data_IF_282194819004
#
_entry.id   IF_282194819004
#
_cell.length_a   1.000
_cell.length_b   1.000
_cell.length_c   1.000
_cell.angle_alpha   90.00
_cell.angle_beta   90.00
_cell.angle_gamma   90.00
#
_symmetry.space_group_name_H-M   'P 1'
#
loop_
_entity.id
_entity.type
_entity.pdbx_description
1 polymer ?
#
# COMPACT_ATOMS: atom_id res chain seq x y z
N UNK A 1 45.12 16.24 -54.44
CA UNK A 1 43.74 15.69 -54.49
C UNK A 1 43.06 15.54 -53.55
N UNK A 2 41.80 16.83 -52.46
CA UNK A 2 40.72 16.55 -52.11
C UNK A 2 41.07 17.07 -50.37
N UNK A 3 41.34 18.27 -50.30
CA UNK A 3 41.42 18.40 -48.81
C UNK A 3 39.58 18.38 -47.64
N UNK A 4 39.99 18.43 -46.72
CA UNK A 4 37.91 18.76 -46.02
C UNK A 4 37.86 20.11 -45.99
N UNK A 5 36.57 19.98 -46.74
CA UNK A 5 35.63 20.92 -47.18
C UNK A 5 35.30 21.54 -45.60
N UNK A 6 36.09 22.57 -44.28
CA UNK A 6 35.02 22.85 -44.15
C UNK A 6 33.64 24.03 -44.61
N UNK A 7 32.76 23.64 -44.03
CA UNK A 7 31.21 24.42 -44.77
C UNK A 7 31.37 25.54 -43.13
N UNK A 8 31.47 26.96 -43.67
CA UNK A 8 30.91 27.60 -42.71
C UNK A 8 29.42 28.16 -42.94
N UNK A 9 29.28 28.80 -41.55
CA UNK A 9 27.46 29.07 -41.43
C UNK A 9 27.25 30.51 -42.18
N UNK A 10 26.46 30.75 -43.05
CA UNK A 10 25.76 32.31 -42.35
C UNK A 10 24.73 32.29 -41.50
N UNK A 11 24.97 33.03 -40.47
CA UNK A 11 23.38 33.43 -39.75
C UNK A 11 22.52 34.58 -40.05
N UNK A 12 21.46 33.94 -40.29
CA UNK A 12 20.47 35.03 -40.97
C UNK A 12 19.28 35.36 -39.78
N UNK A 13 19.42 36.23 -38.76
CA UNK A 13 18.30 36.66 -37.94
C UNK A 13 17.32 37.28 -38.76
N UNK A 14 16.11 36.59 -38.48
CA UNK A 14 14.48 37.31 -38.53
C UNK A 14 13.48 36.71 -37.51
N UNK A 15 13.19 37.79 -36.84
CA UNK A 15 12.60 37.37 -36.10
C UNK A 15 11.41 37.16 -36.11
N UNK A 16 10.16 36.38 -35.70
CA UNK A 16 8.71 35.98 -35.19
C UNK A 16 8.44 35.70 -33.57
N UNK A 17 8.68 36.23 -33.00
CA UNK A 17 8.27 36.36 -31.45
C UNK A 17 6.54 36.25 -31.50
N UNK A 18 6.01 34.58 -31.33
CA UNK A 18 4.39 34.61 -31.18
C UNK A 18 4.46 34.78 -29.76
N UNK A 19 3.83 35.68 -28.59
CA UNK A 19 3.29 35.42 -27.24
C UNK A 19 2.15 34.98 -27.88
N UNK A 20 1.79 33.83 -27.05
CA UNK A 20 0.08 33.11 -26.77
C UNK A 20 0.44 33.70 -25.67
N UNK A 21 -0.17 34.59 -25.50
CA UNK A 21 -0.68 34.91 -23.71
C UNK A 21 -1.77 34.03 -23.15
N UNK A 22 -1.47 32.53 -22.66
CA UNK A 22 -2.40 31.76 -22.06
C UNK A 22 -2.94 32.61 -20.89
N UNK A 23 -3.95 33.09 -20.75
CA UNK A 23 -5.04 33.79 -19.50
C UNK A 23 -5.25 32.48 -18.68
N UNK A 24 -4.03 32.44 -18.14
CA UNK A 24 -4.72 30.96 -16.75
C UNK A 24 -5.30 31.83 -16.17
N UNK A 25 -6.82 31.33 -15.93
CA UNK A 25 -7.84 31.55 -15.07
C UNK A 25 -7.60 30.77 -13.74
N UNK A 26 -7.62 31.31 -12.81
CA UNK A 26 -7.53 30.25 -11.81
C UNK A 26 -8.66 29.36 -11.33
N UNK A 27 -8.69 28.56 -12.02
CA UNK A 27 -9.71 27.17 -11.86
C UNK A 27 -9.68 27.34 -10.40
N UNK A 28 -11.13 26.83 -9.61
CA UNK A 28 -11.48 27.28 -8.19
C UNK A 28 -10.83 26.10 -7.88
N UNK A 29 -10.01 26.20 -6.05
CA UNK A 29 -9.23 25.33 -5.82
C UNK A 29 -9.80 24.23 -5.02
N UNK A 30 -10.33 23.31 -5.85
CA UNK A 30 -10.28 21.66 -5.34
C UNK A 30 -9.03 21.22 -4.33
N UNK A 31 -9.59 21.28 -3.15
CA UNK A 31 -8.57 21.02 -2.47
C UNK A 31 -7.90 20.18 -2.64
N UNK A 32 -6.30 19.54 -2.44
CA UNK A 32 -5.30 18.77 -2.81
C UNK A 32 -5.87 18.54 -1.24
N UNK A 33 -6.32 16.91 -1.00
CA UNK A 33 -6.15 16.69 0.10
C UNK A 33 -4.65 15.87 0.57
N UNK A 34 -3.75 16.13 -0.21
CA UNK A 34 -2.41 16.17 0.54
C UNK A 34 -1.13 16.99 0.50
N UNK A 35 -1.90 17.72 1.38
CA UNK A 35 -0.95 19.09 2.15
C UNK A 35 -0.49 18.38 3.29
N UNK A 36 0.23 17.81 3.70
CA UNK A 36 1.15 17.34 4.87
C UNK A 36 1.57 15.98 5.16
N UNK A 37 2.77 15.38 4.79
CA UNK A 37 2.71 14.02 5.06
C UNK A 37 3.36 13.50 6.45
N UNK A 38 2.34 14.45 7.09
CA UNK A 38 2.90 14.16 9.02
C UNK A 38 2.02 14.94 9.97
N UNK A 39 0.41 14.54 9.39
CA UNK A 39 -0.64 15.02 10.21
C UNK A 39 -0.91 13.78 11.40
N UNK A 40 -0.26 13.97 13.03
CA UNK A 40 -0.02 12.83 14.07
C UNK A 40 -1.08 12.43 14.18
N UNK A 41 -2.18 12.48 13.19
CA UNK A 41 -3.79 12.17 13.80
C UNK A 41 -4.28 10.86 13.06
N UNK A 42 -4.66 9.74 13.85
CA UNK A 42 -4.36 8.43 13.70
C UNK A 42 -5.53 8.01 12.10
N UNK A 43 -5.44 7.33 11.59
CA UNK A 43 -5.96 6.80 10.33
C UNK A 43 -6.41 5.65 10.31
N UNK A 44 -7.47 5.07 9.64
CA UNK A 44 -7.79 3.43 9.83
C UNK A 44 -7.06 3.27 8.31
N UNK A 45 -6.04 2.75 8.33
CA UNK A 45 -4.71 2.25 7.60
C UNK A 45 -5.34 0.94 7.34
N UNK A 46 -5.24 0.72 5.91
CA UNK A 46 -5.11 -1.19 5.62
C UNK A 46 -4.18 -1.36 4.39
N UNK A 47 -3.51 -2.25 4.48
CA UNK A 47 -2.66 -2.75 3.82
C UNK A 47 -3.30 -4.19 2.92
N UNK A 48 -3.66 -4.12 1.57
CA UNK A 48 -4.45 -5.26 1.18
C UNK A 48 -3.28 -6.13 -0.15
N UNK A 49 -3.36 -7.39 -0.01
CA UNK A 49 -2.46 -8.13 -0.68
C UNK A 49 -3.71 -8.42 -1.90
N UNK A 50 -3.74 -8.01 -3.23
CA UNK A 50 -4.42 -8.23 -4.06
C UNK A 50 -3.77 -9.20 -5.56
N UNK A 51 -4.61 -10.06 -5.95
CA UNK A 51 -4.46 -10.46 -7.70
C UNK A 51 -4.85 -9.65 -8.50
N UNK A 52 -3.46 -9.33 -9.14
CA UNK A 52 -3.72 -8.36 -10.31
C UNK A 52 -4.32 -8.48 -11.82
N UNK A 53 -4.66 -9.71 -11.98
CA UNK A 53 -5.43 -10.36 -13.19
C UNK A 53 -6.50 -10.29 -12.70
N UNK A 54 -7.24 -10.62 -11.64
CA UNK A 54 -8.54 -10.81 -10.76
C UNK A 54 -9.77 -9.31 -9.87
N UNK A 55 -8.23 -8.72 -9.72
CA UNK A 55 -8.57 -7.90 -8.77
C UNK A 55 -8.82 -8.05 -7.44
N UNK A 56 -9.29 -9.23 -7.07
CA UNK A 56 -9.64 -10.23 -5.86
C UNK A 56 -8.56 -9.49 -4.54
N UNK A 57 -8.92 -9.11 -3.83
CA UNK A 57 -8.06 -9.44 -2.36
C UNK A 57 -7.87 -10.91 -2.02
N UNK A 58 -6.53 -11.07 -1.68
CA UNK A 58 -6.04 -12.33 -1.28
C UNK A 58 -6.02 -12.52 0.35
N UNK A 59 -5.36 -11.18 1.07
CA UNK A 59 -5.23 -10.98 2.63
C UNK A 59 -5.12 -9.46 2.63
N UNK A 60 -5.71 -9.22 4.48
CA UNK A 60 -5.26 -7.96 4.48
C UNK A 60 -4.89 -7.58 5.79
N UNK A 61 -4.26 -6.25 5.96
CA UNK A 61 -4.22 -6.15 7.74
C UNK A 61 -4.33 -4.19 7.50
N UNK A 62 -4.89 -4.43 8.87
CA UNK A 62 -5.46 -3.13 9.55
C UNK A 62 -5.11 -2.64 10.44
N UNK A 63 -5.34 -1.55 10.95
CA UNK A 63 -4.79 -0.95 12.15
C UNK A 63 -4.61 1.15 11.96
N UNK A 64 -5.40 1.21 13.16
CA UNK A 64 -5.27 2.81 13.20
C UNK A 64 -3.69 3.38 13.50
N UNK A 65 -3.34 4.01 12.22
CA UNK A 65 -2.20 4.73 12.70
C UNK A 65 -1.90 5.86 11.79
N UNK A 66 -1.11 7.34 12.30
CA UNK A 66 -0.67 8.08 11.32
C UNK A 66 -0.21 7.75 10.18
N UNK A 67 -0.50 8.64 8.93
CA UNK A 67 0.42 7.96 7.59
C UNK A 67 1.35 8.19 7.71
N UNK A 68 2.67 7.33 6.93
CA UNK A 68 3.59 6.56 6.64
C UNK A 68 4.43 6.00 8.41
N UNK A 69 3.42 6.01 9.31
CA UNK A 69 4.35 5.32 10.34
C UNK A 69 3.98 3.75 10.47
N UNK A 70 3.26 3.50 10.07
CA UNK A 70 2.65 1.91 10.24
C UNK A 70 3.03 1.02 8.77
N UNK A 71 3.75 -0.06 8.90
CA UNK A 71 5.09 -0.74 7.48
C UNK A 71 4.57 -2.16 8.38
N UNK A 72 3.60 -3.04 8.54
CA UNK A 72 3.71 -4.31 8.75
C UNK A 72 4.27 -5.55 8.37
N UNK A 73 4.71 -6.57 8.84
CA UNK A 73 4.91 -7.76 7.90
C UNK A 73 3.38 -8.11 7.51
N UNK A 74 3.59 -8.57 5.85
CA UNK A 74 2.38 -8.76 5.31
C UNK A 74 2.33 -10.28 5.13
N UNK A 75 1.58 -11.06 5.27
CA UNK A 75 1.12 -12.66 5.51
C UNK A 75 0.72 -12.75 4.36
N UNK A 76 0.88 -14.01 3.39
CA UNK A 76 0.10 -14.86 2.59
C UNK A 76 0.96 -16.18 2.35
N UNK A 77 -0.10 -17.39 2.03
CA UNK A 77 0.42 -18.40 1.16
C UNK A 77 0.96 -18.25 -0.29
N UNK A 78 2.10 -18.79 -0.92
CA UNK A 78 2.74 -18.82 -2.12
C UNK A 78 1.49 -19.34 -3.13
N UNK A 79 0.52 -20.09 -2.90
CA UNK A 79 -0.55 -20.98 -3.77
C UNK A 79 -1.86 -19.97 -3.45
N UNK A 80 -2.41 -19.07 -2.80
CA UNK A 80 -2.51 -18.14 -3.17
C UNK A 80 -2.55 -16.80 -3.92
N UNK A 81 -1.57 -16.49 -3.87
CA UNK A 81 -0.48 -15.65 -5.06
C UNK A 81 -0.20 -16.15 -6.27
N UNK A 82 -0.70 -17.37 -6.17
CA UNK A 82 -0.30 -18.44 -7.63
C UNK A 82 -1.10 -19.39 -8.02
N UNK A 83 -2.45 -18.99 -7.94
CA UNK A 83 -3.63 -20.06 -7.85
C UNK A 83 -3.01 -21.36 -8.91
N UNK A 84 -2.49 -21.39 -9.68
CA UNK A 84 -2.05 -22.10 -10.66
C UNK A 84 -1.68 -23.49 -9.82
N UNK A 85 -0.71 -23.38 -8.69
CA UNK A 85 -0.34 -24.01 -8.14
C UNK A 85 -0.76 -25.04 -7.56
N UNK A 86 -2.28 -24.70 -7.11
CA UNK A 86 -3.43 -25.62 -6.87
C UNK A 86 -3.67 -26.49 -7.60
N UNK A 87 -4.18 -26.13 -8.97
CA UNK A 87 -4.56 -26.94 -10.14
C UNK A 87 -3.30 -27.97 -10.31
N UNK A 88 -2.10 -27.60 -9.67
CA UNK A 88 -0.89 -28.25 -9.73
C UNK A 88 -1.02 -29.67 -8.81
N UNK A 89 -1.85 -29.30 -7.91
CA UNK A 89 -2.11 -29.90 -6.08
C UNK A 89 -0.41 -29.78 -5.70
N UNK A 90 0.11 -29.40 -5.99
CA UNK A 90 1.69 -29.13 -5.44
C UNK A 90 1.89 -29.16 -3.69
N UNK A 91 2.16 -30.00 -2.95
CA UNK A 91 2.48 -30.11 -1.66
C UNK A 91 2.94 -28.40 -1.05
N UNK A 92 2.64 -28.11 0.28
CA UNK A 92 3.81 -27.03 0.98
C UNK A 92 4.91 -26.93 1.18
N UNK A 93 5.25 -28.51 1.29
CA UNK A 93 6.52 -28.56 1.72
C UNK A 93 7.36 -28.81 0.20
N UNK A 94 6.62 -29.06 -0.52
CA UNK A 94 7.55 -29.04 -2.16
C UNK A 94 7.42 -27.22 -2.60
N UNK A 95 6.50 -26.71 -2.32
CA UNK A 95 6.60 -25.18 -2.57
C UNK A 95 7.50 -24.57 -2.06
N UNK A 96 7.82 -24.86 -0.71
CA UNK A 96 8.95 -24.62 0.06
C UNK A 96 10.14 -25.26 -0.37
N UNK A 97 10.13 -26.32 -0.81
CA UNK A 97 11.44 -26.74 -1.57
C UNK A 97 12.19 -25.99 -2.56
N UNK A 98 11.45 -26.16 -3.55
CA UNK A 98 11.86 -25.78 -4.65
C UNK A 98 12.09 -23.93 -4.98
N UNK A 99 10.75 -23.53 -3.61
CA UNK A 99 10.87 -21.95 -3.45
C UNK A 99 10.58 -21.22 -4.53
N UNK A 100 10.42 -19.68 -5.06
CA UNK A 100 9.74 -18.63 -5.30
C UNK A 100 11.05 -17.41 -6.01
N UNK A 101 10.52 -16.95 -6.78
CA UNK A 101 11.70 -15.57 -7.18
C UNK A 101 10.77 -14.75 -7.53
N UNK A 102 11.33 -12.94 -7.88
CA UNK A 102 9.77 -12.05 -7.20
C UNK A 102 11.24 -11.46 -8.02
N UNK A 103 9.96 -10.47 -9.42
CA UNK A 103 10.70 -9.33 -9.68
C UNK A 103 9.63 -8.07 -9.92
N UNK A 104 10.15 -6.55 -9.37
CA UNK A 104 9.46 -5.59 -9.79
C UNK A 104 9.04 -5.28 -11.03
N UNK A 105 7.10 -5.17 -10.62
CA UNK A 105 6.29 -4.57 -11.79
C UNK A 105 7.09 -3.16 -11.87
N UNK A 106 5.70 -2.01 -12.45
CA UNK A 106 6.21 -0.38 -12.87
C UNK A 106 6.05 -0.04 -11.55
N UNK A 107 7.12 1.14 -11.86
CA UNK A 107 8.05 1.49 -13.18
C UNK A 107 9.59 0.11 -12.93
N UNK A 108 9.86 -0.25 -13.62
CA UNK A 108 10.70 -1.40 -14.70
C UNK A 108 11.30 -1.26 -15.87
N UNK A 109 12.26 -1.72 -16.11
CA UNK A 109 12.71 -1.61 -17.19
C UNK A 109 11.88 -2.95 -17.90
N UNK A 110 10.93 -2.85 -18.68
CA UNK A 110 10.26 -3.35 -19.46
C UNK A 110 10.74 -4.43 -20.36
N UNK A 111 11.65 -3.78 -21.17
CA UNK A 111 12.49 -4.42 -22.49
C UNK A 111 13.05 -5.13 -22.24
N UNK A 112 14.27 -5.09 -20.70
CA UNK A 112 15.04 -5.98 -19.83
C UNK A 112 14.32 -7.23 -19.41
N UNK A 113 13.43 -6.53 -18.39
CA UNK A 113 12.60 -7.34 -17.47
C UNK A 113 11.89 -8.10 -17.51
N UNK A 114 11.29 -7.52 -18.99
CA UNK A 114 10.01 -7.61 -19.41
C UNK A 114 8.56 -7.16 -19.01
N UNK A 115 7.15 -7.51 -19.27
CA UNK A 115 5.68 -7.44 -18.93
C UNK A 115 5.08 -8.12 -18.33
N UNK A 116 3.64 -7.79 -17.97
CA UNK A 116 3.31 -8.74 -17.05
C UNK A 116 2.49 -10.66 -17.55
N UNK A 117 3.19 -10.29 -18.88
CA UNK A 117 3.28 -11.72 -19.39
C UNK A 117 4.54 -12.69 -18.70
N UNK A 118 5.35 -11.80 -18.51
CA UNK A 118 6.41 -12.43 -18.24
C UNK A 118 7.16 -12.57 -16.66
N UNK A 119 5.92 -12.11 -15.96
CA UNK A 119 5.71 -11.90 -14.46
C UNK A 119 7.07 -10.46 -14.00
N UNK A 120 6.62 -9.75 -14.80
CA UNK A 120 8.35 -8.96 -15.15
C UNK A 120 10.16 -9.68 -15.12
N UNK A 121 9.86 -11.25 -15.08
CA UNK A 121 10.84 -11.90 -14.86
C UNK A 121 11.69 -12.39 -16.14
N UNK A 122 11.80 -11.60 -17.10
CA UNK A 122 12.34 -12.10 -18.24
C UNK A 122 13.82 -12.57 -18.04
N UNK A 123 14.30 -11.89 -17.15
CA UNK A 123 15.76 -12.52 -16.58
C UNK A 123 16.15 -11.96 -15.20
N UNK A 124 17.00 -13.20 -14.70
CA UNK A 124 17.52 -13.40 -13.47
C UNK A 124 17.92 -12.51 -12.67
N UNK A 125 18.39 -11.39 -13.31
CA UNK A 125 19.00 -9.71 -12.79
C UNK A 125 17.89 -9.21 -12.52
N UNK A 126 17.09 -9.29 -12.97
CA UNK A 126 14.85 -8.82 -12.35
C UNK A 126 14.63 -9.31 -11.13
N UNK A 127 15.36 -10.38 -10.60
CA UNK A 127 14.81 -10.68 -9.82
C UNK A 127 15.22 -10.26 -8.20
N UNK A 128 14.77 -9.68 -7.47
CA UNK A 128 15.06 -8.67 -6.11
C UNK A 128 14.60 -9.31 -4.87
N UNK A 129 14.15 -10.48 -4.98
CA UNK A 129 13.34 -11.29 -3.45
C UNK A 129 13.45 -12.74 -4.23
N UNK A 130 13.96 -13.88 -3.33
CA UNK A 130 13.81 -15.15 -3.37
C UNK A 130 13.87 -15.93 -1.99
N UNK A 131 14.05 -17.21 -1.81
CA UNK A 131 13.53 -17.96 -0.98
C UNK A 131 12.68 -19.60 -1.60
N UNK A 132 13.58 -20.49 -0.76
CA UNK A 132 13.66 -22.08 -1.22
C UNK A 132 14.40 -22.72 0.04
N UNK A 133 15.05 -23.85 -0.55
CA UNK A 133 15.80 -24.43 -0.38
C UNK A 133 17.52 -23.99 -0.95
N UNK A 134 17.20 -23.30 -1.45
CA UNK A 134 18.14 -22.82 -2.39
C UNK A 134 18.02 -21.09 -2.41
N UNK A 135 19.25 -20.61 -2.31
CA UNK A 135 18.40 -19.14 -2.36
C UNK A 135 19.52 -18.25 -3.24
N UNK A 136 19.48 -17.50 -4.21
CA UNK A 136 20.20 -16.45 -5.33
C UNK A 136 20.34 -15.26 -4.44
N UNK A 137 21.90 -15.24 -4.98
CA UNK A 137 22.52 -13.48 -4.65
C UNK A 137 21.33 -12.77 -5.60
N UNK A 138 20.90 -11.36 -4.38
CA UNK A 138 19.93 -10.90 -5.13
C UNK A 138 21.03 -9.40 -4.99
N UNK A 139 21.17 -8.83 -6.28
CA UNK A 139 22.69 -7.43 -5.94
C UNK A 139 21.61 -6.35 -5.95
N UNK A 140 19.92 -5.95 -5.63
CA UNK A 140 18.83 -4.85 -5.79
C UNK A 140 17.93 -5.14 -4.75
N UNK A 141 17.78 -4.13 -3.72
CA UNK A 141 17.15 -3.53 -2.81
C UNK A 141 15.76 -3.02 -3.62
N UNK A 142 14.76 -4.32 -3.36
CA UNK A 142 13.47 -3.45 -3.64
C UNK A 142 12.91 -3.08 -2.23
N UNK A 143 11.54 -2.52 -3.04
CA UNK A 143 10.50 -1.43 -1.71
C UNK A 143 9.92 -2.92 -0.95
N UNK A 144 9.99 -3.87 -1.54
CA UNK A 144 10.01 -5.09 -0.05
C UNK A 144 10.71 -6.37 -0.50
N UNK A 145 10.67 -7.19 0.54
CA UNK A 145 11.48 -8.36 0.75
C UNK A 145 10.23 -9.51 1.11
N UNK A 146 10.36 -10.61 -0.04
CA UNK A 146 9.50 -11.71 0.31
C UNK A 146 10.57 -12.98 0.68
N UNK A 147 10.04 -13.89 2.01
CA UNK A 147 10.62 -14.96 2.19
C UNK A 147 9.31 -15.60 3.10
N UNK A 148 10.12 -17.04 2.95
CA UNK A 148 8.83 -18.04 3.81
C UNK A 148 9.04 -17.90 4.83
N UNK A 149 7.88 -17.77 6.01
CA UNK A 149 8.29 -17.65 7.88
C UNK A 149 8.73 -18.91 8.35
N UNK A 150 8.43 -20.56 7.95
CA UNK A 150 8.82 -21.78 8.35
C UNK A 150 9.81 -22.34 7.70
N UNK A 151 10.55 -22.44 8.60
CA UNK A 151 11.96 -23.48 8.09
C UNK A 151 11.66 -25.02 8.14
N UNK A 152 11.86 -25.75 7.14
CA UNK A 152 12.04 -27.30 7.32
C UNK A 152 12.32 -27.83 8.65
N UNK A 153 11.88 -28.97 8.99
CA UNK A 153 12.24 -29.60 10.76
C UNK A 153 12.93 -30.40 10.40
N UNK A 154 12.98 -31.44 9.25
CA UNK A 154 14.09 -32.75 8.87
C UNK A 154 14.22 -32.50 7.21
N UNK A 155 15.77 -32.63 7.03
CA UNK A 155 16.28 -33.28 5.32
C UNK A 155 15.07 -34.85 4.91
N UNK A 156 14.45 -35.39 5.94
CA UNK A 156 14.26 -36.69 5.31
C UNK A 156 12.38 -35.96 5.00
N UNK A 157 12.04 -34.77 4.49
CA UNK A 157 10.69 -34.39 3.98
C UNK A 157 11.24 -34.35 2.33
N UNK A 158 12.19 -34.88 1.64
CA UNK A 158 12.32 -35.19 0.17
C UNK A 158 12.18 -36.22 -0.08
N UNK A 159 12.03 -37.03 0.35
CA UNK A 159 11.09 -38.43 0.32
C UNK A 159 9.98 -38.44 0.10
N UNK A 160 9.75 -38.39 -1.23
CA UNK A 160 8.32 -38.09 -1.47
C UNK A 160 7.80 -39.45 -2.27
N UNK A 161 7.64 -40.54 -1.28
CA UNK A 161 6.68 -41.40 -1.68
C UNK A 161 5.37 -40.54 -2.58
N UNK A 162 4.57 -42.20 -3.39
CA UNK A 162 3.63 -41.26 -4.27
C UNK A 162 2.81 -41.68 -3.04
N UNK A 163 2.78 -41.77 -1.91
CA UNK A 163 1.70 -41.81 -0.70
C UNK A 163 0.81 -40.39 -0.71
N UNK A 164 1.76 -39.55 0.05
CA UNK A 164 1.58 -38.32 0.45
C UNK A 164 1.17 -37.24 -0.85
N UNK A 165 1.42 -37.16 -2.10
CA UNK A 165 0.97 -36.12 -3.03
C UNK A 165 -0.55 -36.73 -3.16
N UNK A 166 -0.53 -37.96 -3.16
CA UNK A 166 -2.20 -38.83 -3.43
C UNK A 166 -2.87 -38.29 -2.27
N UNK A 167 -2.40 -38.20 -1.05
CA UNK A 167 -2.66 -37.72 0.46
C UNK A 167 -3.63 -36.06 0.01
N UNK A 168 -2.36 -35.41 0.12
CA UNK A 168 -2.72 -33.83 -0.65
C UNK A 168 -3.70 -33.67 -1.52
N UNK A 169 -3.61 -34.33 -2.79
CA UNK A 169 -4.51 -34.38 -4.02
C UNK A 169 -6.12 -34.98 -3.60
N UNK A 170 -6.21 -35.73 -2.91
CA UNK A 170 -7.76 -36.19 -2.37
C UNK A 170 -8.05 -35.11 -1.55
N UNK A 171 -7.04 -34.11 -0.83
CA UNK A 171 -7.54 -33.28 0.56
C UNK A 171 -7.83 -31.99 -0.08
N UNK A 172 -7.44 -31.44 -1.41
CA UNK A 172 -7.63 -30.06 -2.67
C UNK A 172 -8.37 -30.85 -3.24
N UNK A 173 -9.34 -31.62 -4.03
CA UNK A 173 -9.50 -31.80 -4.68
C UNK A 173 -11.35 -31.57 -4.51
N UNK A 174 -11.54 -31.15 -3.78
CA UNK A 174 -13.06 -30.81 -3.33
C UNK A 174 -13.23 -29.80 -1.62
N UNK A 175 -12.14 -29.47 -1.87
CA UNK A 175 -11.81 -28.53 -0.57
C UNK A 175 -11.28 -26.81 -0.59
N UNK A 176 -12.18 -25.75 -0.55
CA UNK A 176 -11.44 -24.71 -0.01
C UNK A 176 -10.16 -24.63 0.54
N UNK A 177 -9.33 -24.45 -0.23
CA UNK A 177 -7.77 -24.48 0.40
C UNK A 177 -7.18 -23.43 1.32
N UNK A 178 -7.41 -23.82 2.46
CA UNK A 178 -7.23 -22.84 3.43
C UNK A 178 -5.68 -22.65 3.82
N UNK A 179 -5.76 -20.91 4.39
CA UNK A 179 -3.84 -20.91 4.05
C UNK A 179 -3.54 -20.78 5.93
N UNK A 180 -2.51 -21.80 6.47
CA UNK A 180 -2.81 -21.55 7.82
C UNK A 180 -1.40 -20.50 8.18
N UNK A 181 -0.66 -20.19 8.77
CA UNK A 181 0.51 -19.74 9.54
C UNK A 181 1.73 -20.87 9.86
N UNK A 182 1.10 -21.89 10.00
CA UNK A 182 2.12 -23.07 10.48
C UNK A 182 2.31 -24.04 8.93
N UNK A 183 1.96 -23.72 8.25
CA UNK A 183 1.65 -24.08 6.54
C UNK A 183 3.62 -23.78 6.03
N UNK A 184 3.93 -24.87 5.41
CA UNK A 184 5.32 -24.39 4.79
C UNK A 184 5.50 -23.29 3.39
N UNK A 185 4.62 -22.90 2.80
CA UNK A 185 4.74 -22.01 1.62
C UNK A 185 4.09 -20.69 2.35
N UNK A 186 3.22 -20.64 3.87
CA UNK A 186 3.70 -19.20 4.66
C UNK A 186 4.49 -18.47 4.19
N UNK A 187 3.94 -17.32 3.25
CA UNK A 187 5.28 -16.10 3.14
C UNK A 187 5.03 -14.94 4.01
N UNK A 188 5.95 -14.00 4.54
CA UNK A 188 6.22 -12.69 4.94
C UNK A 188 6.65 -11.86 3.84
N UNK A 189 6.02 -10.91 3.74
CA UNK A 189 6.06 -9.67 3.07
C UNK A 189 6.62 -8.74 3.91
N UNK A 190 8.15 -8.05 3.67
CA UNK A 190 8.82 -6.93 5.11
C UNK A 190 8.69 -5.40 3.96
N UNK A 191 8.47 -4.52 4.12
CA UNK A 191 8.74 -3.16 3.77
C UNK A 191 10.15 -3.22 4.09
N UNK A 192 11.28 -2.64 2.85
CA UNK A 192 12.32 -2.80 3.17
C UNK A 192 12.44 -1.01 3.62
N UNK A 193 13.67 -0.48 4.10
CA UNK A 193 14.42 1.20 4.06
C UNK A 193 13.83 1.63 3.11
N UNK A 194 14.11 1.31 2.10
CA UNK A 194 14.05 2.14 0.53
C UNK A 194 12.23 2.16 0.07
N UNK A 195 11.16 1.54 0.66
CA UNK A 195 9.94 0.81 0.36
C UNK A 195 9.25 2.06 1.46
N UNK A 196 9.99 2.07 2.77
CA UNK A 196 9.48 2.94 3.68
C UNK A 196 9.54 4.99 2.91
N UNK A 197 10.34 4.86 2.72
CA UNK A 197 10.72 6.07 1.93
C UNK A 197 10.53 6.29 0.86
N UNK A 198 9.41 5.42 0.44
CA UNK A 198 8.47 5.37 -1.48
C UNK A 198 7.36 6.50 -1.22
N UNK A 199 7.02 7.18 -1.94
CA UNK A 199 6.24 7.94 -2.09
C UNK A 199 4.97 7.29 -1.79
N UNK A 200 3.95 7.79 -0.59
CA UNK A 200 2.84 7.14 -0.09
C UNK A 200 2.13 7.17 -1.24
N UNK A 201 1.90 7.73 -2.32
CA UNK A 201 0.75 7.89 -3.12
C UNK A 201 1.14 6.71 -3.85
N UNK A 202 2.01 6.44 -4.23
CA UNK A 202 2.76 4.81 -4.92
C UNK A 202 1.79 3.55 -4.71
N UNK A 203 2.08 3.69 -2.98
CA UNK A 203 1.30 2.76 -1.94
C UNK A 203 0.07 2.72 -1.97
N UNK A 204 -0.45 4.25 -2.11
CA UNK A 204 -2.20 4.20 -2.41
C UNK A 204 -2.50 4.05 -3.49
N UNK A 205 -2.12 3.97 -4.86
CA UNK A 205 -2.23 3.84 -6.35
C UNK A 205 -2.21 2.10 -6.17
N UNK A 206 -1.15 1.62 -5.67
CA UNK A 206 -0.69 0.27 -5.11
C UNK A 206 0.33 -0.10 -6.45
N UNK A 207 1.17 -0.92 -5.86
CA UNK A 207 2.62 -1.31 -6.92
C UNK A 207 2.48 -2.85 -6.55
N UNK A 208 3.01 -3.46 -8.10
CA UNK A 208 3.07 -5.10 -8.24
C UNK A 208 4.16 -5.11 -8.83
N UNK A 209 4.24 -6.65 -8.27
CA UNK A 209 5.59 -7.59 -8.33
C UNK A 209 5.18 -9.25 -8.92
N UNK A 210 5.81 -9.59 -10.08
CA UNK A 210 5.76 -11.13 -9.75
C UNK A 210 6.32 -11.62 -9.57
N UNK A 211 5.47 -12.44 -9.25
CA UNK A 211 5.80 -13.85 -8.20
C UNK A 211 5.55 -15.07 -8.61
N UNK A 212 6.93 -16.06 -8.84
CA UNK A 212 7.16 -16.72 -10.21
C UNK A 212 8.02 -17.95 -9.22
N UNK A 213 6.89 -19.45 -9.03
CA UNK A 213 7.54 -20.55 -8.68
C UNK A 213 8.67 -21.24 -9.16
N UNK A 214 9.42 -21.85 -8.27
CA UNK A 214 10.47 -22.17 -9.17
C UNK A 214 10.69 -23.90 -9.29
N UNK A 215 10.21 -24.46 -10.82
CA UNK A 215 10.11 -25.25 -10.63
C UNK A 215 11.73 -26.66 -11.50
N UNK A 216 13.17 -25.52 -10.57
CA UNK A 216 13.92 -26.55 -10.91
C UNK A 216 14.55 -25.88 -12.85
N UNK A 217 13.75 -25.04 -13.59
CA UNK A 217 14.00 -24.17 -14.60
C UNK A 217 13.63 -23.07 -14.60
N UNK A 218 14.04 -22.00 -15.73
CA UNK A 218 13.54 -20.79 -15.76
C UNK A 218 11.74 -20.63 -16.07
N UNK A 219 11.15 -19.91 -15.64
CA UNK A 219 9.84 -19.72 -16.51
C UNK A 219 8.70 -20.68 -15.72
N UNK A 220 8.51 -20.63 -14.70
CA UNK A 220 7.79 -21.55 -14.00
C UNK A 220 6.23 -20.65 -13.83
N UNK A 221 5.43 -21.63 -12.84
CA UNK A 221 3.63 -20.67 -13.06
C UNK A 221 4.20 -19.80 -11.84
N UNK A 222 3.57 -18.80 -12.26
CA UNK A 222 3.83 -17.50 -11.56
C UNK A 222 2.24 -16.51 -11.56
N UNK A 223 2.13 -15.33 -11.14
CA UNK A 223 0.98 -14.58 -11.15
C UNK A 223 1.30 -13.09 -10.76
N UNK A 224 1.19 -12.06 -10.87
CA UNK A 224 1.24 -10.95 -10.16
C UNK A 224 0.57 -10.00 -9.06
N UNK A 225 1.16 -10.07 -8.08
CA UNK A 225 0.80 -9.63 -6.75
C UNK A 225 0.81 -8.50 -6.97
N UNK A 226 -0.09 -7.62 -5.92
CA UNK A 226 -0.59 -5.79 -6.15
C UNK A 226 -0.22 -6.11 -4.20
N UNK A 227 0.29 -4.81 -3.97
CA UNK A 227 0.35 -3.96 -2.56
C UNK A 227 -0.05 -3.06 -2.76
N UNK A 228 -1.07 -2.87 -1.90
CA UNK A 228 -1.69 -1.12 -1.70
C UNK A 228 -2.15 -1.23 0.10
N UNK A 229 -2.25 0.25 -0.33
CA UNK A 229 -2.47 0.85 1.02
C UNK A 229 -3.75 1.73 0.80
N UNK A 230 -5.25 1.33 1.36
CA UNK A 230 -5.97 1.97 1.36
C UNK A 230 -6.24 2.69 3.15
N UNK A 231 -6.46 4.05 2.63
CA UNK A 231 -6.89 4.62 4.03
C UNK A 231 -8.39 5.23 3.99
N UNK A 232 -8.59 4.66 5.26
CA UNK A 232 -10.43 5.33 5.32
C UNK A 232 -10.49 6.58 6.01
N UNK A 233 -10.80 7.50 5.37
CA UNK A 233 -10.84 8.65 6.35
C UNK A 233 -12.13 8.05 6.89
N UNK A 234 -12.27 8.59 8.40
CA UNK A 234 -13.17 8.43 8.64
C UNK A 234 -14.14 9.90 8.49
N UNK A 235 -14.85 10.14 7.78
CA UNK A 235 -15.68 11.25 7.43
C UNK A 235 -16.56 11.51 8.44
N UNK A 236 -15.90 12.27 9.32
CA UNK A 236 -17.10 12.86 10.33
C UNK A 236 -17.85 13.85 9.80
N UNK A 237 -18.84 12.77 9.35
CA UNK A 237 -20.20 13.94 8.96
C UNK A 237 -20.20 15.18 9.75
N UNK A 238 -20.09 16.34 8.49
CA UNK A 238 -19.83 17.87 9.16
C UNK A 238 -21.51 17.71 10.61
N UNK A 239 -20.49 17.90 11.69
CA UNK A 239 -21.58 18.04 12.87
C UNK A 239 -21.85 19.36 12.43
N UNK A 240 -23.06 19.32 12.24
CA UNK A 240 -23.71 21.14 11.32
C UNK A 240 -23.72 21.59 13.21
N UNK A 241 -22.82 22.53 13.12
CA UNK A 241 -22.21 23.74 14.20
C UNK A 241 -23.82 24.71 14.30
N UNK A 242 -24.59 23.83 14.62
CA UNK A 242 -26.18 25.16 14.78
C UNK A 242 -25.48 26.20 15.43
N UNK A 243 -26.53 27.33 14.94
CA UNK A 243 -26.47 28.35 15.56
C UNK A 243 -26.24 28.54 17.17
N UNK A 244 -24.64 29.38 17.35
CA UNK A 244 -24.39 29.70 18.72
C UNK A 244 -25.85 30.27 19.39
N UNK A 245 -25.92 29.03 20.87
CA UNK A 245 -27.40 29.57 21.27
C UNK A 245 -26.79 31.00 21.80
N UNK A 246 -27.39 32.60 21.69
CA UNK A 246 -27.22 33.71 21.85
C UNK A 246 -27.58 33.46 24.04
N UNK A 247 -27.00 34.14 24.66
CA UNK A 247 -26.97 33.96 26.00
C UNK A 247 -27.75 34.52 25.99
N UNK A 248 -29.22 34.56 26.65
CA UNK A 248 -30.44 35.60 27.05
C UNK A 248 -30.12 36.08 27.86
N UNK A 249 -30.65 37.81 27.40
CA UNK A 249 -30.24 38.75 28.10
C UNK A 249 -29.33 38.81 29.53
N UNK A 250 -28.50 39.44 29.10
CA UNK A 250 -28.63 40.91 30.68
C UNK A 250 -29.49 41.04 30.58
N UNK A 251 -30.13 41.22 32.29
CA UNK A 251 -31.27 42.10 32.39
C UNK A 251 -30.83 43.11 32.75
N UNK A 252 -31.65 44.17 32.80
CA UNK A 252 -31.13 45.54 32.85
C UNK A 252 -30.37 45.81 34.06
N UNK A 253 -29.56 47.22 33.78
CA UNK A 253 -28.62 47.79 34.78
C UNK A 253 -29.33 47.79 35.95
N UNK A 254 -29.00 47.80 37.17
CA UNK A 254 -29.52 48.00 38.06
C UNK A 254 -29.08 49.12 38.55
N UNK A 255 -30.25 50.32 38.71
CA UNK A 255 -29.90 51.75 38.51
C UNK A 255 -29.94 52.00 40.04
N UNK A 256 -29.03 52.20 40.80
CA UNK A 256 -28.45 52.53 42.31
C UNK A 256 -29.64 53.47 42.69
N UNK A 257 -30.72 52.88 43.45
CA UNK A 257 -31.08 53.62 44.70
C UNK A 257 -31.37 53.64 46.22
N UNK A 258 -30.82 55.07 46.34
CA UNK A 258 -30.79 55.86 47.90
C UNK A 258 -31.44 54.32 49.24
N UNK A 259 -31.02 54.78 50.56
CA UNK A 259 -31.64 53.97 51.25
C UNK A 259 -32.92 54.61 51.54
N UNK A 260 -34.04 53.69 52.15
CA UNK A 260 -35.64 53.76 52.16
C UNK A 260 -35.35 54.58 53.60
N UNK A 261 -36.18 55.37 53.65
CA UNK A 261 -37.15 55.77 55.13
C UNK A 261 -37.87 55.04 56.09
N UNK A 262 -37.61 54.88 57.01
CA UNK A 262 -38.03 54.28 57.85
C UNK A 262 -39.48 54.64 58.20
N UNK A 263 -40.23 53.69 58.35
CA UNK A 263 -41.82 53.98 58.56
C UNK A 263 -42.28 53.62 60.03
N UNK A 264 -41.61 54.54 60.50
CA UNK A 264 -42.06 54.38 62.61
C UNK A 264 -41.86 55.77 63.27
N UNK A 265 -43.49 56.22 62.51
CA UNK A 265 -44.29 57.56 63.45
C UNK A 265 -45.97 57.45 62.71
N UNK A 266 -46.93 57.36 62.84
CA UNK A 266 -47.46 57.81 63.98
C UNK A 266 -48.53 57.08 64.57
N UNK A 267 -48.38 56.55 65.51
CA UNK A 267 -49.49 56.18 66.95
C UNK A 267 -49.72 57.45 67.35
N UNK A 268 -50.58 58.31 67.45
CA UNK A 268 -51.45 58.98 68.30
C UNK A 268 -50.75 60.02 69.47
N UNK A 269 -51.28 61.16 69.33
CA UNK A 269 -50.96 62.43 70.43
C UNK A 269 -52.09 62.42 72.05
N UNK A 270 -50.60 62.87 72.54
CA UNK A 270 -51.64 63.00 74.33
C UNK A 270 -51.94 64.20 74.69
N UNK A 271 -53.20 63.77 75.18
CA UNK A 271 -54.11 65.32 76.08
C UNK A 271 -55.43 65.19 75.58
#
# INVERSE_FOLDING_TARGET
GGEPKRLRIPLSFTSIAWFLTLTITPQASGKRLVDSPTSPKPLSLTWLLTDSSTGITINSTQREAPLGTWWPELHVCLRLVIPGLNTMSTPPDILRAYGFYVCPGPPNNEEYCGHPRDFFCKKWSCVTSNDGYWKWPTSRQDRVSFSFVNSYTSYNQFNYGHGRWKDWQRQTQNRQISCSPSDLDYLKISFTEKGKRENIQKWINGMSWGVVYYRGSWGGEGSILTIRLRIETQMESPVAVGPNKVLTEQGPPIQGQRPSPNPSDFNTTSG
#
